data_IF_586254790318
#
_entry.id   IF_586254790318
#
_cell.length_a   1.000
_cell.length_b   1.000
_cell.length_c   1.000
_cell.angle_alpha   90.00
_cell.angle_beta   90.00
_cell.angle_gamma   90.00
#
_symmetry.space_group_name_H-M   'P 1'
#
loop_
_entity.id
_entity.type
_entity.pdbx_description
1 polymer ?
#
# COMPACT_ATOMS: atom_id res chain seq x y z
N UNK A 1 30.71 10.08 20.29
CA UNK A 1 30.31 9.25 19.13
C UNK A 1 29.06 9.29 18.65
N UNK A 2 28.50 9.02 17.74
CA UNK A 2 27.16 9.12 17.66
C UNK A 2 26.18 8.03 17.57
N UNK A 3 25.17 7.78 18.61
CA UNK A 3 24.64 6.44 18.58
C UNK A 3 23.45 6.35 17.93
N UNK A 4 23.27 5.23 17.04
CA UNK A 4 22.14 4.93 16.18
C UNK A 4 21.21 5.04 16.43
N UNK A 5 20.95 4.66 17.80
CA UNK A 5 19.37 4.73 18.05
C UNK A 5 18.51 6.46 18.09
N UNK A 6 19.44 7.48 18.49
CA UNK A 6 19.26 8.25 18.46
C UNK A 6 19.64 9.37 16.91
N UNK A 7 20.01 8.59 16.37
CA UNK A 7 20.24 9.06 14.31
C UNK A 7 19.05 8.35 13.66
N UNK A 8 17.98 7.05 14.44
CA UNK A 8 17.37 6.64 14.28
C UNK A 8 15.97 7.69 14.19
N UNK A 9 15.97 8.49 15.68
CA UNK A 9 14.90 9.05 16.84
C UNK A 9 15.22 10.64 15.40
N UNK A 10 15.96 11.02 15.14
CA UNK A 10 16.39 12.35 14.78
C UNK A 10 15.56 12.00 12.94
N UNK A 11 15.94 10.99 12.33
CA UNK A 11 15.64 11.06 11.34
C UNK A 11 13.88 10.97 11.41
N UNK A 12 12.71 9.62 12.17
CA UNK A 12 11.87 10.15 12.18
C UNK A 12 10.96 11.68 12.82
N UNK A 13 12.36 12.54 13.57
CA UNK A 13 11.46 13.46 13.62
C UNK A 13 11.78 14.96 12.23
N UNK A 14 12.75 14.40 11.64
CA UNK A 14 12.57 14.76 9.81
C UNK A 14 11.30 14.11 9.43
N UNK A 15 10.92 13.65 9.18
CA UNK A 15 9.56 13.05 8.60
C UNK A 15 8.36 13.27 9.57
N UNK A 16 8.17 13.36 10.85
CA UNK A 16 6.77 13.68 11.13
C UNK A 16 6.74 14.97 11.62
N UNK A 17 7.43 15.65 11.74
CA UNK A 17 7.53 17.46 12.01
C UNK A 17 7.53 17.02 13.67
N UNK A 18 7.26 16.38 14.58
CA UNK A 18 7.11 17.40 15.66
C UNK A 18 7.52 15.87 16.48
N UNK A 19 7.66 16.22 18.07
CA UNK A 19 8.54 14.83 19.30
C UNK A 19 7.44 13.66 19.23
N UNK A 20 5.56 15.00 19.65
CA UNK A 20 5.18 13.93 20.02
C UNK A 20 4.64 12.85 18.92
N UNK A 21 4.72 13.29 17.95
CA UNK A 21 4.15 12.05 16.71
C UNK A 21 5.51 11.21 16.46
N UNK A 22 6.57 11.63 17.09
CA UNK A 22 7.90 10.74 16.84
C UNK A 22 7.53 9.27 18.10
N UNK A 23 6.81 9.84 19.34
CA UNK A 23 7.08 9.60 19.97
C UNK A 23 5.96 8.04 20.44
N UNK A 24 4.92 8.71 19.90
CA UNK A 24 3.64 7.52 19.48
C UNK A 24 4.48 6.44 18.47
N UNK A 25 5.19 7.12 17.33
CA UNK A 25 5.55 5.93 16.33
C UNK A 25 6.32 5.09 16.72
N UNK A 26 7.61 5.38 17.82
CA UNK A 26 8.27 4.53 18.54
C UNK A 26 8.20 3.99 19.88
N UNK A 27 6.62 4.15 20.32
CA UNK A 27 6.00 3.42 21.57
C UNK A 27 7.46 4.43 23.17
N UNK A 28 7.62 5.07 22.41
CA UNK A 28 8.24 6.13 23.41
C UNK A 28 7.47 7.53 24.33
N UNK A 29 8.02 7.66 25.55
CA UNK A 29 7.20 9.20 26.02
C UNK A 29 8.05 10.41 24.84
N UNK A 30 6.81 11.37 24.91
CA UNK A 30 7.89 12.58 24.36
C UNK A 30 8.88 12.93 24.90
N UNK A 31 8.80 13.10 26.14
CA UNK A 31 9.99 13.64 27.25
C UNK A 31 11.18 12.51 27.03
N UNK A 32 11.14 11.44 26.94
CA UNK A 32 12.20 10.76 26.63
C UNK A 32 12.78 10.70 25.10
N UNK A 33 11.85 11.05 24.27
CA UNK A 33 12.70 11.38 22.71
C UNK A 33 13.02 12.61 22.57
N UNK A 34 12.80 13.62 23.60
CA UNK A 34 13.58 14.90 23.14
C UNK A 34 14.37 15.13 24.49
N UNK A 35 14.69 14.06 25.75
CA UNK A 35 15.80 14.27 26.45
C UNK A 35 17.25 13.18 25.53
N UNK A 36 16.49 12.30 24.64
CA UNK A 36 17.70 11.33 23.27
C UNK A 36 18.84 12.62 22.37
N UNK A 37 17.12 13.41 21.51
CA UNK A 37 17.40 14.45 20.96
C UNK A 37 18.60 15.57 21.31
N UNK A 38 18.44 15.69 23.00
CA UNK A 38 19.06 16.68 23.45
C UNK A 38 20.68 16.07 23.74
N UNK A 39 20.79 15.32 24.14
CA UNK A 39 22.03 13.77 24.17
C UNK A 39 22.65 14.12 23.07
N UNK A 40 21.88 13.83 21.24
CA UNK A 40 22.45 13.66 20.45
C UNK A 40 23.28 15.34 19.78
N UNK A 41 22.60 16.15 20.08
CA UNK A 41 22.81 17.48 19.78
C UNK A 41 24.16 17.67 21.12
N UNK A 42 24.72 17.19 22.07
CA UNK A 42 25.85 16.76 22.91
C UNK A 42 26.71 16.46 21.98
N UNK A 43 26.37 15.35 21.44
CA UNK A 43 27.11 14.51 20.99
C UNK A 43 27.91 14.48 19.70
N UNK A 44 27.13 15.96 18.86
CA UNK A 44 26.97 16.35 17.26
C UNK A 44 28.12 17.68 18.07
N UNK A 45 28.07 17.91 19.19
CA UNK A 45 28.67 19.25 19.48
C UNK A 45 28.38 20.59 18.88
N UNK A 46 26.47 20.43 18.51
CA UNK A 46 26.29 22.07 17.43
C UNK A 46 24.26 21.81 17.52
N UNK A 47 23.87 22.65 17.46
CA UNK A 47 22.14 22.61 17.75
C UNK A 47 21.71 21.64 16.42
N UNK A 48 20.97 20.86 16.44
CA UNK A 48 20.13 20.35 16.10
C UNK A 48 18.73 20.35 15.28
N UNK A 49 18.47 21.15 17.00
CA UNK A 49 16.69 21.43 16.74
C UNK A 49 16.64 22.91 16.78
N UNK A 50 16.07 23.91 16.42
CA UNK A 50 15.38 25.35 16.46
C UNK A 50 13.95 25.07 17.33
N UNK A 51 13.86 25.43 18.32
CA UNK A 51 12.41 25.77 18.65
C UNK A 51 11.80 27.04 17.84
N UNK A 52 10.46 26.47 17.45
CA UNK A 52 9.75 27.48 16.84
C UNK A 52 8.31 27.47 17.35
N UNK A 53 7.79 28.68 18.15
CA UNK A 53 6.63 28.61 19.05
C UNK A 53 6.50 27.31 19.72
N UNK A 54 5.58 26.35 19.87
CA UNK A 54 5.13 25.42 20.21
C UNK A 54 5.71 24.00 19.43
N UNK A 55 6.85 24.14 18.72
CA UNK A 55 7.14 22.82 17.92
C UNK A 55 8.58 23.20 17.65
N UNK A 56 9.01 22.02 17.08
CA UNK A 56 11.03 22.17 16.78
C UNK A 56 11.14 22.15 15.32
N UNK A 57 11.95 22.18 14.84
CA UNK A 57 12.29 22.51 13.50
C UNK A 57 13.75 21.93 13.32
N UNK A 58 14.17 21.42 11.96
CA UNK A 58 15.57 20.95 11.92
C UNK A 58 16.43 21.85 11.69
N UNK A 59 17.90 22.32 12.15
CA UNK A 59 18.75 22.73 11.46
C UNK A 59 19.11 22.24 10.23
N UNK A 60 19.76 23.06 9.28
CA UNK A 60 20.25 23.04 8.32
C UNK A 60 21.80 21.38 8.21
N UNK A 61 22.00 21.62 9.90
CA UNK A 61 23.00 20.51 10.32
C UNK A 61 22.45 19.34 10.38
N UNK A 62 21.28 19.37 11.03
CA UNK A 62 20.57 18.31 11.20
C UNK A 62 19.89 17.85 10.22
N UNK A 63 19.66 18.45 8.92
CA UNK A 63 18.93 17.78 7.84
C UNK A 63 19.74 17.03 7.52
N UNK A 64 20.98 17.42 6.82
CA UNK A 64 22.91 16.92 6.41
C UNK A 64 22.69 15.46 7.32
N UNK A 65 22.75 15.51 8.90
CA UNK A 65 22.57 14.39 9.48
C UNK A 65 21.81 13.10 9.78
N UNK A 66 21.09 13.99 9.36
CA UNK A 66 19.37 12.85 8.52
C UNK A 66 20.09 12.00 7.15
N UNK A 67 20.87 12.40 6.60
CA UNK A 67 20.88 11.97 5.48
C UNK A 67 21.98 10.85 5.67
N UNK A 68 22.96 11.11 6.24
CA UNK A 68 24.10 10.38 7.11
C UNK A 68 23.20 9.21 7.88
N UNK A 69 22.40 9.49 8.73
CA UNK A 69 21.78 8.28 9.38
C UNK A 69 20.95 7.50 8.25
N UNK A 70 20.13 7.67 7.38
CA UNK A 70 19.93 7.15 6.49
C UNK A 70 20.53 5.82 5.83
N UNK A 71 21.49 6.46 5.89
CA UNK A 71 22.76 5.98 5.07
C UNK A 71 23.35 4.64 5.96
N UNK A 72 23.65 4.95 7.00
CA UNK A 72 23.99 4.19 8.12
C UNK A 72 23.15 3.27 8.68
N UNK A 73 21.93 3.60 8.48
CA UNK A 73 20.72 2.92 8.70
C UNK A 73 20.20 1.50 7.80
N UNK A 74 20.90 2.00 6.67
CA UNK A 74 20.46 1.02 5.18
C UNK A 74 21.67 0.10 5.51
N UNK A 75 23.18 0.44 5.54
CA UNK A 75 24.10 -0.50 6.04
C UNK A 75 23.85 -1.33 6.99
N UNK A 76 23.26 -0.78 7.97
CA UNK A 76 22.98 -2.08 9.11
C UNK A 76 21.71 -2.62 8.76
N UNK A 77 21.25 -2.61 8.15
CA UNK A 77 20.11 -3.35 7.40
C UNK A 77 20.82 -4.71 6.40
N UNK A 78 21.30 -3.88 6.17
CA UNK A 78 22.34 -5.02 5.16
C UNK A 78 23.67 -5.88 5.83
N UNK A 79 23.41 -5.41 6.59
CA UNK A 79 24.62 -6.55 7.48
C UNK A 79 23.91 -7.42 8.35
N UNK A 80 22.14 -7.09 8.73
CA UNK A 80 21.60 -8.28 9.52
C UNK A 80 21.48 -9.32 8.35
N UNK A 81 21.09 -8.71 6.56
CA UNK A 81 20.62 -9.39 5.99
C UNK A 81 21.71 -10.70 5.46
N UNK A 82 23.07 -10.22 5.30
CA UNK A 82 24.31 -11.10 5.09
C UNK A 82 24.56 -11.86 6.24
N UNK A 83 24.51 -11.61 7.45
CA UNK A 83 24.42 -12.58 8.79
C UNK A 83 23.54 -13.04 8.93
N UNK A 84 22.19 -12.92 8.23
CA UNK A 84 21.11 -13.63 8.37
C UNK A 84 21.40 -15.24 7.47
N UNK A 85 21.92 -14.62 5.97
CA UNK A 85 22.40 -15.57 4.87
C UNK A 85 23.68 -16.53 5.59
N UNK A 86 24.52 -16.16 5.86
CA UNK A 86 25.83 -17.15 6.94
C UNK A 86 24.90 -18.30 7.86
N UNK A 87 23.64 -18.10 8.63
CA UNK A 87 22.52 -19.01 9.16
C UNK A 87 22.22 -20.18 8.37
N UNK A 88 22.62 -21.42 8.96
CA UNK A 88 22.09 -22.45 8.10
C UNK A 88 20.64 -22.63 8.55
N UNK A 89 19.82 -22.01 7.21
CA UNK A 89 18.74 -22.68 7.22
C UNK A 89 17.63 -21.59 7.53
N UNK A 90 16.48 -20.54 6.76
CA UNK A 90 15.75 -20.04 7.42
C UNK A 90 14.81 -20.33 8.65
N UNK A 91 15.04 -19.57 9.30
CA UNK A 91 14.12 -19.70 11.01
C UNK A 91 13.96 -18.06 10.87
N UNK A 92 13.05 -18.30 12.55
CA UNK A 92 12.67 -17.26 12.98
C UNK A 92 11.20 -16.41 12.27
N UNK A 93 10.87 -15.55 13.26
CA UNK A 93 9.10 -14.92 12.74
C UNK A 93 9.88 -13.91 11.50
N UNK A 94 8.98 -13.67 11.11
CA UNK A 94 8.78 -13.03 9.57
C UNK A 94 7.36 -12.06 9.18
N UNK A 95 7.42 -11.11 9.68
CA UNK A 95 6.12 -10.18 9.84
C UNK A 95 5.98 -9.81 8.35
N UNK A 96 4.33 -10.13 8.01
CA UNK A 96 4.16 -9.34 6.99
C UNK A 96 2.79 -8.11 7.01
N UNK A 97 3.11 -7.67 6.38
CA UNK A 97 1.65 -6.77 5.81
C UNK A 97 1.46 -6.99 4.71
N UNK A 98 -0.37 -7.00 4.21
CA UNK A 98 -1.03 -6.67 3.22
C UNK A 98 -1.99 -6.41 3.24
N UNK A 99 -2.68 -5.75 2.24
CA UNK A 99 -3.88 -4.89 1.69
C UNK A 99 -5.31 -6.52 1.55
N UNK A 100 -6.77 -6.14 2.56
CA UNK A 100 -6.93 -7.01 2.12
C UNK A 100 -7.50 -7.95 0.44
N UNK A 101 -6.99 -6.90 -0.37
CA UNK A 101 -7.03 -8.57 -1.62
C UNK A 101 -6.38 -9.06 -2.19
N UNK A 102 -4.98 -8.63 -1.65
CA UNK A 102 -3.89 -9.37 -1.73
C UNK A 102 -3.94 -10.40 -0.29
N UNK A 103 -4.27 -9.88 0.84
CA UNK A 103 -4.62 -11.59 2.01
C UNK A 103 -5.38 -11.81 1.16
N UNK A 104 -6.75 -12.17 0.96
CA UNK A 104 -7.30 -12.95 0.46
C UNK A 104 -6.73 -13.79 -0.99
N UNK A 105 -6.28 -13.41 -2.14
CA UNK A 105 -6.08 -13.71 -3.40
C UNK A 105 -5.01 -14.58 -3.58
N UNK A 106 -3.45 -14.35 -2.93
CA UNK A 106 -2.28 -14.24 -3.09
C UNK A 106 -1.48 -15.19 -1.70
N UNK A 107 -1.97 -13.99 -0.42
CA UNK A 107 -1.23 -14.18 0.54
C UNK A 107 -1.19 -15.54 0.85
N UNK A 108 -2.30 -16.57 0.76
CA UNK A 108 -2.60 -17.50 1.98
C UNK A 108 -2.00 -18.51 1.01
N UNK A 109 -1.86 -18.75 -0.61
CA UNK A 109 -1.05 -19.82 -1.44
C UNK A 109 0.62 -19.56 -1.23
N UNK A 110 0.63 -18.02 -1.25
CA UNK A 110 2.35 -17.98 -0.77
C UNK A 110 2.84 -18.51 0.47
N UNK A 111 2.02 -18.12 1.66
CA UNK A 111 2.46 -18.66 2.70
C UNK A 111 2.69 -19.92 3.10
N UNK A 112 1.53 -20.83 2.38
CA UNK A 112 1.52 -22.48 2.22
C UNK A 112 2.99 -22.83 1.97
N UNK A 113 3.16 -22.56 0.50
CA UNK A 113 4.34 -22.31 -0.32
C UNK A 113 5.78 -21.97 0.49
N UNK A 114 5.77 -20.87 1.28
CA UNK A 114 6.79 -20.49 1.78
C UNK A 114 6.84 -21.96 3.50
N UNK A 115 5.87 -22.23 3.66
CA UNK A 115 6.08 -23.08 5.22
C UNK A 115 6.65 -24.22 4.62
N UNK A 116 6.54 -24.73 2.96
CA UNK A 116 7.08 -25.94 2.53
C UNK A 116 8.18 -25.75 2.48
N UNK A 117 8.59 -24.99 2.00
CA UNK A 117 10.31 -24.49 1.11
C UNK A 117 10.58 -24.13 2.56
N UNK A 118 10.65 -23.70 3.53
CA UNK A 118 10.85 -23.22 4.64
C UNK A 118 10.46 -23.39 6.26
N UNK A 119 10.30 -24.48 6.54
CA UNK A 119 9.54 -24.63 8.04
C UNK A 119 10.00 -24.44 8.67
N UNK A 120 11.66 -24.41 9.18
CA UNK A 120 11.91 -22.83 10.22
C UNK A 120 11.52 -21.86 10.22
N UNK A 121 10.92 -21.01 9.18
CA UNK A 121 10.30 -19.49 9.20
C UNK A 121 8.57 -19.83 9.63
N UNK A 122 8.55 -18.98 10.62
CA UNK A 122 7.37 -18.40 11.21
C UNK A 122 6.49 -17.10 10.39
N UNK A 123 5.97 -17.30 9.42
CA UNK A 123 4.81 -16.12 8.81
C UNK A 123 4.09 -15.44 9.72
N UNK A 124 3.89 -14.31 9.96
CA UNK A 124 3.12 -13.86 10.77
C UNK A 124 2.44 -12.55 9.87
N UNK A 125 0.71 -12.99 9.45
CA UNK A 125 0.42 -11.64 8.44
C UNK A 125 -0.54 -10.44 9.44
N UNK A 126 -0.50 -9.67 9.13
CA UNK A 126 -1.41 -8.49 9.70
C UNK A 126 -1.53 -8.12 8.51
N UNK A 127 -3.57 -7.83 8.22
CA UNK A 127 -3.94 -6.63 7.17
C UNK A 127 -3.78 -5.47 7.68
N UNK A 128 -2.93 -4.96 6.60
CA UNK A 128 -2.40 -3.50 6.87
C UNK A 128 -2.84 -2.35 6.09
N UNK A 129 -3.36 -1.02 6.14
CA UNK A 129 -4.03 -0.56 5.31
C UNK A 129 -2.51 0.27 4.67
N UNK A 130 -1.97 0.16 3.12
CA UNK A 130 -1.05 1.04 2.46
C UNK A 130 -0.62 1.98 3.19
N UNK A 131 -1.32 2.86 3.49
CA UNK A 131 -1.00 4.56 4.01
C UNK A 131 -0.10 4.27 5.75
N UNK A 132 -0.47 2.76 6.49
CA UNK A 132 -0.13 2.82 7.50
C UNK A 132 1.05 1.67 7.33
N UNK A 133 1.92 1.31 6.32
CA UNK A 133 2.77 0.63 6.05
C UNK A 133 4.57 1.18 5.78
N UNK A 134 4.33 2.50 5.49
CA UNK A 134 5.76 3.27 5.73
C UNK A 134 5.83 3.27 7.33
N UNK A 135 5.11 3.44 8.10
CA UNK A 135 5.28 2.94 9.50
C UNK A 135 6.03 2.66 10.21
N UNK A 136 4.38 1.27 10.04
CA UNK A 136 4.94 -0.09 10.24
C UNK A 136 6.53 -0.84 10.07
N UNK A 137 6.92 -0.61 8.77
CA UNK A 137 8.35 -0.92 8.55
C UNK A 137 9.19 -0.37 9.24
N UNK A 138 9.13 0.79 9.24
CA UNK A 138 10.18 2.09 10.27
C UNK A 138 9.91 1.47 11.50
N UNK A 139 9.04 1.10 12.11
CA UNK A 139 8.88 1.05 13.79
C UNK A 139 9.66 -0.69 13.75
N UNK A 140 9.42 -1.50 12.45
CA UNK A 140 9.89 -2.91 13.22
C UNK A 140 8.75 -3.24 13.54
N UNK A 141 7.95 -3.09 13.13
CA UNK A 141 6.57 -3.55 13.42
C UNK A 141 6.39 -5.06 12.14
N UNK A 142 6.85 -4.42 11.11
CA UNK A 142 6.60 -5.39 10.10
C UNK A 142 8.34 -5.58 9.46
N UNK A 143 8.23 -6.28 8.58
CA UNK A 143 9.47 -6.93 8.07
C UNK A 143 9.42 -6.95 6.30
N UNK A 144 8.23 -6.94 5.99
CA UNK A 144 7.76 -6.72 4.48
C UNK A 144 6.51 -6.72 4.30
N UNK A 145 5.82 -5.72 3.56
CA UNK A 145 4.33 -5.81 3.04
C UNK A 145 4.04 -5.70 1.51
N UNK A 146 3.39 -5.62 1.36
CA UNK A 146 2.48 -5.01 0.02
C UNK A 146 1.58 -3.97 0.41
N UNK A 147 2.29 -3.11 -0.82
CA UNK A 147 1.82 -1.98 -1.00
C UNK A 147 1.23 -1.78 -2.62
N UNK A 148 0.22 -1.00 -2.39
CA UNK A 148 -0.60 -0.65 -4.40
C UNK A 148 -0.15 0.73 -3.97
N UNK A 149 -0.39 1.25 -5.51
CA UNK A 149 -0.58 2.77 -6.09
C UNK A 149 -1.62 2.34 -7.14
N UNK A 150 -2.29 3.71 -7.66
CA UNK A 150 -3.02 3.56 -8.57
C UNK A 150 -2.75 4.57 -9.21
N UNK A 151 -3.29 4.27 -10.75
CA UNK A 151 -3.23 6.19 -11.41
C UNK A 151 -4.25 7.12 -11.29
N UNK A 152 -4.08 8.19 -11.31
CA UNK A 152 -4.65 9.54 -10.99
C UNK A 152 -4.52 9.65 -9.72
N UNK A 153 -3.68 8.92 -8.57
CA UNK A 153 -3.36 8.94 -7.59
C UNK A 153 -1.92 9.52 -7.13
N UNK A 154 -0.96 10.64 -6.25
CA UNK A 154 0.58 10.45 -6.77
C UNK A 154 1.13 9.48 -5.77
N UNK A 155 2.03 9.08 -5.84
CA UNK A 155 3.03 7.93 -5.37
C UNK A 155 4.02 8.51 -5.13
N UNK A 156 4.46 8.99 -3.75
CA UNK A 156 5.36 9.62 -3.33
C UNK A 156 6.46 8.50 -3.34
N UNK A 157 7.95 8.49 -2.94
CA UNK A 157 9.29 7.95 -3.08
C UNK A 157 8.90 7.85 -1.33
N UNK A 158 9.33 7.05 -0.67
CA UNK A 158 9.11 6.65 1.27
C UNK A 158 10.72 6.03 0.87
N UNK A 159 11.44 7.39 1.94
CA UNK A 159 12.64 7.74 1.98
C UNK A 159 12.81 6.45 3.53
N UNK A 160 14.19 6.02 2.73
CA UNK A 160 14.43 4.41 3.49
C UNK A 160 13.48 3.08 3.66
N UNK A 161 12.55 3.26 2.80
CA UNK A 161 11.74 1.87 1.70
C UNK A 161 12.44 1.91 0.58
N UNK A 162 12.63 0.37 0.17
CA UNK A 162 12.68 -0.10 -1.69
C UNK A 162 11.86 -0.39 -1.54
N UNK A 163 10.69 -0.60 -2.27
CA UNK A 163 9.57 -1.47 -3.53
C UNK A 163 10.50 -2.18 -4.18
N UNK A 164 9.38 -3.26 -4.48
CA UNK A 164 9.76 -3.79 -6.31
C UNK A 164 8.47 -4.28 -6.77
N UNK A 165 8.55 -4.42 -8.01
CA UNK A 165 7.44 -4.51 -7.90
C UNK A 165 6.84 -6.07 -8.44
N UNK A 166 5.63 -5.91 -8.34
CA UNK A 166 5.48 -7.61 -8.27
C UNK A 166 4.02 -8.13 -9.05
N UNK A 167 3.16 -7.03 -9.39
CA UNK A 167 2.27 -7.01 -10.42
C UNK A 167 1.16 -6.07 -10.66
N UNK A 168 0.76 -6.21 -11.68
CA UNK A 168 -0.41 -4.81 -12.47
C UNK A 168 -1.32 -5.76 -12.64
N UNK A 169 -2.30 -4.93 -12.28
CA UNK A 169 -3.89 -5.40 -12.81
C UNK A 169 -5.00 -4.74 -13.04
N UNK A 170 -5.90 -4.83 -13.96
CA UNK A 170 -7.01 -4.41 -14.59
C UNK A 170 -7.59 -3.48 -13.27
N UNK A 171 -8.35 -2.33 -13.72
CA UNK A 171 -9.51 -2.06 -13.10
C UNK A 171 -10.92 -2.14 -14.06
N UNK A 172 -12.00 -2.39 -13.15
CA UNK A 172 -13.45 -2.05 -13.83
C UNK A 172 -14.26 -1.07 -13.24
N UNK A 173 -15.33 -0.85 -13.99
CA UNK A 173 -15.93 -0.35 -13.25
C UNK A 173 -17.54 -1.39 -13.11
N UNK A 174 -17.76 -1.24 -12.13
CA UNK A 174 -18.87 -2.36 -11.64
C UNK A 174 -20.25 -1.62 -11.46
N UNK A 175 -21.28 -2.52 -12.71
CA UNK A 175 -22.62 -1.62 -12.61
C UNK A 175 -23.34 -2.61 -12.24
N UNK A 176 -24.59 -2.65 -12.52
CA UNK A 176 -25.62 -3.64 -12.62
C UNK A 176 -26.24 -4.34 -13.39
N UNK A 177 -26.03 -5.33 -13.73
CA UNK A 177 -26.06 -6.23 -14.74
C UNK A 177 -27.84 -5.54 -15.07
N UNK A 178 -28.21 -5.51 -16.65
CA UNK A 178 -29.68 -5.54 -16.89
C UNK A 178 -29.66 -7.13 -17.13
N UNK A 179 -31.54 -6.96 -16.34
CA UNK A 179 -31.90 -8.20 -16.27
C UNK A 179 -33.20 -7.88 -15.88
N UNK A 180 -34.02 -8.83 -15.67
CA UNK A 180 -35.87 -9.15 -15.07
C UNK A 180 -35.69 -8.85 -13.75
N UNK A 181 -36.21 -7.90 -13.49
CA UNK A 181 -36.48 -7.38 -12.23
C UNK A 181 -35.54 -6.72 -11.54
N UNK A 182 -34.28 -5.83 -12.54
CA UNK A 182 -33.77 -4.93 -11.77
C UNK A 182 -33.83 -3.55 -11.32
N UNK A 183 -34.11 -2.96 -10.40
CA UNK A 183 -34.35 -1.62 -10.69
C UNK A 183 -33.76 -0.41 -10.77
N UNK A 184 -32.63 -1.30 -11.77
CA UNK A 184 -31.86 -0.21 -12.93
C UNK A 184 -32.14 -0.15 -14.08
N UNK A 185 -32.72 0.95 -14.20
CA UNK A 185 -32.98 1.27 -15.85
C UNK A 185 -32.27 1.48 -17.08
N UNK A 186 -32.49 0.86 -17.65
CA UNK A 186 -31.33 0.93 -19.25
C UNK A 186 -31.00 2.68 -19.16
N UNK A 187 -32.17 3.11 -18.73
CA UNK A 187 -31.46 4.98 -19.15
C UNK A 187 -30.26 5.16 -17.92
N UNK A 188 -30.52 4.37 -17.04
CA UNK A 188 -29.24 4.67 -15.94
C UNK A 188 -27.92 3.58 -16.16
N UNK A 189 -28.12 2.67 -16.95
CA UNK A 189 -27.06 1.63 -17.60
C UNK A 189 -27.01 2.33 -18.93
N UNK A 190 -25.43 3.34 -18.72
CA UNK A 190 -25.03 3.59 -20.25
C UNK A 190 -25.31 2.34 -21.43
N UNK A 191 -25.17 2.85 -22.51
CA UNK A 191 -24.64 2.20 -23.51
C UNK A 191 -23.81 0.74 -23.61
N UNK A 192 -24.43 -0.12 -23.40
CA UNK A 192 -23.40 -1.96 -23.79
C UNK A 192 -22.62 -1.53 -23.91
N UNK A 193 -21.44 -1.73 -23.32
CA UNK A 193 -20.09 -2.02 -24.73
C UNK A 193 -20.58 -2.92 -25.70
N UNK A 194 -20.07 -2.38 -26.88
CA UNK A 194 -20.14 -3.54 -27.79
C UNK A 194 -18.48 -4.56 -27.95
N UNK A 195 -19.11 -5.55 -28.53
CA UNK A 195 -17.75 -6.35 -28.31
C UNK A 195 -16.60 -5.80 -29.08
N UNK A 196 -16.90 -4.93 -30.27
CA UNK A 196 -15.67 -4.72 -31.28
C UNK A 196 -14.98 -3.36 -30.75
N UNK A 197 -15.59 -2.36 -30.02
CA UNK A 197 -15.35 -1.30 -28.91
C UNK A 197 -15.50 -1.00 -28.07
N UNK A 198 -14.71 -0.88 -26.69
CA UNK A 198 -14.68 -0.87 -25.54
C UNK A 198 -14.56 0.70 -25.61
N UNK A 199 -15.72 1.54 -25.03
CA UNK A 199 -16.00 2.79 -24.38
C UNK A 199 -14.63 2.97 -23.79
N UNK A 200 -14.36 4.35 -24.35
CA UNK A 200 -13.56 4.96 -23.58
C UNK A 200 -13.19 4.78 -22.28
N UNK A 201 -12.26 5.04 -21.41
CA UNK A 201 -12.21 5.30 -20.23
C UNK A 201 -13.56 6.12 -19.53
N UNK A 202 -12.81 7.08 -20.05
CA UNK A 202 -14.12 8.62 -19.70
C UNK A 202 -15.55 8.46 -19.96
N UNK A 203 -15.46 7.91 -20.90
CA UNK A 203 -17.11 7.57 -21.75
C UNK A 203 -17.71 6.51 -20.96
N UNK A 204 -17.02 5.29 -20.62
CA UNK A 204 -17.91 4.51 -19.58
C UNK A 204 -17.57 5.21 -18.13
N UNK A 205 -16.79 5.84 -17.48
CA UNK A 205 -17.43 6.57 -15.91
C UNK A 205 -18.52 7.82 -16.34
N UNK A 206 -18.24 8.62 -17.68
CA UNK A 206 -19.60 9.81 -18.01
C UNK A 206 -20.69 9.22 -18.18
N UNK A 207 -21.24 7.77 -18.49
CA UNK A 207 -22.35 7.07 -18.91
C UNK A 207 -23.11 6.59 -17.43
N UNK A 208 -22.01 7.00 -16.29
CA UNK A 208 -22.35 6.38 -14.74
C UNK A 208 -22.93 8.03 -13.95
N UNK A 209 -22.63 9.00 -14.55
CA UNK A 209 -22.33 10.49 -13.64
C UNK A 209 -23.60 10.73 -12.76
N UNK A 210 -24.65 10.41 -13.30
CA UNK A 210 -25.91 11.03 -12.60
C UNK A 210 -25.83 9.27 -11.95
N UNK A 211 -25.48 8.08 -11.52
CA UNK A 211 -25.73 7.30 -10.71
C UNK A 211 -25.49 7.61 -9.26
N UNK A 212 -25.73 6.93 -8.22
CA UNK A 212 -25.18 6.43 -7.37
C UNK A 212 -23.93 5.76 -7.14
N UNK A 213 -22.92 6.53 -6.30
CA UNK A 213 -21.46 5.66 -6.36
C UNK A 213 -21.33 5.08 -4.94
N UNK A 214 -20.44 3.72 -4.95
CA UNK A 214 -19.57 3.32 -3.82
C UNK A 214 -18.52 3.62 -3.93
N UNK A 215 -18.05 3.55 -2.73
CA UNK A 215 -16.53 4.07 -2.92
C UNK A 215 -16.11 3.32 -1.12
N UNK A 216 -14.51 3.63 -1.38
CA UNK A 216 -13.99 3.14 0.05
C UNK A 216 -13.78 4.97 1.17
N UNK A 217 -13.64 4.17 2.21
CA UNK A 217 -13.74 5.55 2.88
C UNK A 217 -12.41 6.64 3.05
N UNK A 218 -13.31 7.58 2.77
CA UNK A 218 -12.40 8.78 2.65
C UNK A 218 -11.12 8.69 3.42
N UNK A 219 -10.14 9.25 2.39
CA UNK A 219 -8.83 9.03 3.48
C UNK A 219 -7.74 7.91 3.03
N UNK A 220 -8.52 6.66 2.13
CA UNK A 220 -7.79 5.77 1.18
C UNK A 220 -7.33 5.88 -0.31
N UNK A 221 -6.37 5.11 -0.57
CA UNK A 221 -5.72 5.39 -1.84
C UNK A 221 -7.10 4.90 -3.01
N UNK A 222 -7.76 3.92 -2.43
CA UNK A 222 -8.95 4.01 -3.62
C UNK A 222 -10.34 4.62 -3.88
N UNK A 223 -10.75 5.24 -2.32
CA UNK A 223 -11.41 6.74 -2.62
C UNK A 223 -10.85 7.59 -3.47
N UNK A 224 -9.40 8.11 -3.05
CA UNK A 224 -8.75 8.90 -3.92
C UNK A 224 -9.33 8.20 -5.25
N UNK A 225 -8.64 7.50 -5.23
CA UNK A 225 -8.48 7.24 -7.24
C UNK A 225 -10.16 6.78 -7.83
N UNK A 226 -10.94 6.94 -7.26
CA UNK A 226 -12.87 6.59 -7.75
C UNK A 226 -12.61 8.10 -7.95
N UNK A 227 -12.34 9.21 -7.11
CA UNK A 227 -13.17 10.11 -7.00
C UNK A 227 -12.43 11.64 -7.99
N UNK A 228 -10.79 10.96 -7.80
CA UNK A 228 -9.99 12.16 -9.40
C UNK A 228 -10.30 11.12 -10.71
N UNK A 229 -10.64 9.73 -10.66
CA UNK A 229 -10.72 9.37 -12.23
C UNK A 229 -12.27 9.60 -12.50
N UNK A 230 -13.21 10.27 -11.71
CA UNK A 230 -14.77 10.71 -12.22
C UNK A 230 -14.33 12.54 -12.43
N UNK A 231 -13.38 12.67 -12.12
CA UNK A 231 -12.94 14.58 -12.09
C UNK A 231 -12.55 14.38 -13.39
N UNK A 232 -11.11 13.53 -13.71
CA UNK A 232 -10.78 13.73 -14.96
C UNK A 232 -11.49 13.30 -16.20
N UNK A 233 -12.88 12.63 -15.73
CA UNK A 233 -13.42 12.41 -17.06
C UNK A 233 -14.73 13.43 -16.61
N UNK A 234 -14.55 14.28 -16.22
CA UNK A 234 -15.37 15.79 -15.98
C UNK A 234 -16.84 15.91 -15.30
N UNK A 235 -16.61 15.20 -14.08
CA UNK A 235 -17.75 15.13 -12.77
C UNK A 235 -16.93 14.76 -11.54
N UNK A 236 -18.19 14.89 -10.68
CA UNK A 236 -17.56 14.15 -9.55
C UNK A 236 -18.87 13.51 -8.65
N UNK A 237 -18.14 12.18 -8.74
CA UNK A 237 -19.14 11.18 -8.76
C UNK A 237 -20.03 11.19 -7.15
N UNK A 238 -21.89 10.93 -6.98
CA UNK A 238 -22.09 11.41 -6.02
C UNK A 238 -22.07 10.09 -4.96
N UNK A 239 -21.53 9.87 -3.99
CA UNK A 239 -21.03 9.06 -3.12
C UNK A 239 -21.99 8.70 -2.29
N UNK A 240 -23.08 7.56 -2.13
CA UNK A 240 -23.98 7.47 -1.23
C UNK A 240 -23.75 5.53 -0.32
N UNK A 241 -22.69 4.80 -0.70
CA UNK A 241 -22.05 4.43 0.09
C UNK A 241 -20.60 4.47 0.17
N UNK A 242 -20.36 4.16 1.08
CA UNK A 242 -18.52 4.05 1.61
C UNK A 242 -18.47 2.91 2.27
N UNK A 243 -17.92 1.56 1.72
CA UNK A 243 -17.26 0.23 1.75
C UNK A 243 -15.91 -0.72 1.43
N UNK A 244 -14.83 -0.32 1.98
CA UNK A 244 -13.68 -0.73 2.14
C UNK A 244 -13.77 -2.20 1.25
N UNK A 245 -14.40 -3.46 1.72
CA UNK A 245 -14.38 -4.54 1.17
C UNK A 245 -14.95 -4.84 -0.34
N UNK A 246 -14.03 -5.07 -1.18
CA UNK A 246 -14.45 -5.23 -2.46
C UNK A 246 -15.82 -6.42 -2.60
N UNK A 247 -16.09 -7.40 -2.17
CA UNK A 247 -17.37 -8.46 -2.16
C UNK A 247 -18.24 -7.55 -1.53
N UNK A 248 -18.30 -6.93 -0.51
CA UNK A 248 -19.37 -6.00 0.22
C UNK A 248 -19.69 -5.35 -1.39
N UNK A 249 -18.77 -4.39 -2.08
CA UNK A 249 -19.14 -3.65 -2.84
C UNK A 249 -19.52 -3.95 -4.14
N UNK A 250 -19.49 -5.39 -4.51
CA UNK A 250 -20.28 -5.96 -5.36
C UNK A 250 -21.44 -6.42 -5.06
N UNK A 251 -21.78 -6.92 -3.66
CA UNK A 251 -23.23 -7.41 -3.31
C UNK A 251 -23.91 -6.25 -3.64
N UNK A 252 -23.72 -4.98 -3.20
CA UNK A 252 -23.99 -3.66 -3.32
C UNK A 252 -24.31 -3.89 -4.53
N UNK A 253 -23.55 -3.35 -5.48
CA UNK A 253 -23.62 -3.02 -6.84
C UNK A 253 -24.77 -4.41 -7.47
N UNK A 254 -24.59 -5.55 -7.43
CA UNK A 254 -25.91 -6.54 -7.69
C UNK A 254 -27.23 -6.37 -7.06
N UNK A 255 -27.37 -5.78 -5.99
CA UNK A 255 -28.35 -5.64 -5.53
C UNK A 255 -29.12 -3.72 -6.28
N UNK A 256 -28.61 -3.46 -7.18
CA UNK A 256 -28.96 -2.13 -7.79
C UNK A 256 -28.52 -0.71 -6.77
N UNK A 257 -28.21 -0.90 -5.91
CA UNK A 257 -27.79 0.16 -4.89
C UNK A 257 -26.56 1.28 -5.05
N UNK A 258 -26.16 1.40 -6.51
CA UNK A 258 -24.80 1.94 -7.57
C UNK A 258 -23.95 1.36 -7.81
N UNK A 259 -23.03 1.67 -8.73
CA UNK A 259 -21.87 1.78 -9.16
C UNK A 259 -20.38 1.71 -8.21
N UNK A 260 -19.68 1.24 -9.24
CA UNK A 260 -18.57 0.95 -8.29
C UNK A 260 -17.07 0.89 -9.46
N UNK A 261 -15.94 1.42 -9.24
CA UNK A 261 -14.20 1.35 -9.51
C UNK A 261 -13.67 -0.43 -8.67
N UNK A 262 -13.55 -0.85 -9.12
CA UNK A 262 -13.10 -2.83 -8.48
C UNK A 262 -11.52 -3.10 -9.02
N UNK A 263 -10.91 -3.50 -8.30
CA UNK A 263 -9.60 -3.84 -8.99
C UNK A 263 -9.88 -5.65 -9.17
N UNK A 264 -9.04 -6.08 -10.33
CA UNK A 264 -9.21 -7.14 -10.87
C UNK A 264 -9.38 -8.43 -9.48
N UNK A 265 -8.45 -7.86 -8.94
CA UNK A 265 -8.72 -9.21 -7.55
C UNK A 265 -9.42 -9.16 -6.62
N UNK A 266 -10.12 -7.76 -6.73
CA UNK A 266 -11.42 -7.61 -6.38
C UNK A 266 -12.79 -8.34 -6.31
N UNK A 267 -12.45 -8.72 -7.76
CA UNK A 267 -13.72 -9.72 -8.32
C UNK A 267 -13.15 -11.65 -7.80
N UNK A 268 -14.45 -12.20 -8.02
CA UNK A 268 -14.11 -13.94 -7.73
C UNK A 268 -13.70 -14.58 -9.11
N UNK A 269 -14.05 -14.04 -10.30
CA UNK A 269 -13.49 -13.92 -11.36
C UNK A 269 -14.31 -13.07 -12.45
N UNK A 270 -14.33 -13.10 -13.68
CA UNK A 270 -14.93 -12.38 -14.72
C UNK A 270 -16.26 -12.40 -14.79
N UNK A 271 -17.37 -13.22 -13.96
CA UNK A 271 -18.48 -13.62 -14.22
C UNK A 271 -18.79 -13.03 -12.67
N UNK A 272 -19.94 -11.94 -12.54
CA UNK A 272 -19.99 -11.40 -11.10
C UNK A 272 -21.71 -11.38 -11.52
N UNK A 273 -22.14 -12.76 -10.75
CA UNK A 273 -23.82 -12.43 -10.67
C UNK A 273 -24.66 -11.27 -10.52
N UNK A 274 -25.14 -10.46 -11.55
CA UNK A 274 -25.50 -9.40 -11.15
C UNK A 274 -25.06 -7.93 -11.24
N UNK A 275 -23.83 -8.46 -11.87
CA UNK A 275 -22.90 -6.76 -11.94
C UNK A 275 -22.23 -7.63 -13.30
N UNK A 276 -22.47 -6.05 -14.12
CA UNK A 276 -21.76 -6.02 -15.27
C UNK A 276 -20.49 -5.23 -15.35
N UNK A 277 -19.10 -5.91 -16.03
CA UNK A 277 -17.79 -5.49 -15.09
C UNK A 277 -17.29 -5.15 -16.83
N UNK A 278 -17.08 -3.52 -16.74
CA UNK A 278 -16.21 -2.72 -17.40
C UNK A 278 -15.04 -2.49 -17.19
N UNK A 279 -14.02 -2.81 -18.25
CA UNK A 279 -12.56 -2.74 -18.12
C UNK A 279 -12.34 -1.39 -18.39
N UNK A 280 -11.72 -0.73 -17.57
CA UNK A 280 -11.16 0.53 -17.52
C UNK A 280 -9.70 0.54 -17.98
N UNK A 281 -9.25 1.48 -18.27
CA UNK A 281 -7.63 1.79 -19.21
C UNK A 281 -6.43 2.12 -18.00
N UNK A 282 -7.49 1.98 -16.40
CA UNK A 282 -6.46 2.39 -15.39
C UNK A 282 -5.73 1.27 -14.68
N UNK A 283 -5.03 1.13 -13.90
CA UNK A 283 -4.35 0.22 -13.61
C UNK A 283 -4.42 0.18 -11.94
N UNK A 284 -4.05 -0.68 -11.09
CA UNK A 284 -3.35 -0.81 -9.76
C UNK A 284 -2.27 -1.68 -9.73
N UNK A 285 -1.02 -0.67 -9.11
CA UNK A 285 0.51 -1.71 -9.44
C UNK A 285 0.64 -1.98 -7.95
N UNK A 286 0.95 -3.29 -7.52
CA UNK A 286 1.73 -3.68 -6.54
C UNK A 286 2.73 -4.14 -6.57
N UNK A 287 3.33 -3.74 -5.28
CA UNK A 287 4.59 -3.52 -5.19
C UNK A 287 4.80 -4.02 -3.74
N UNK A 288 6.23 -4.89 -3.40
CA UNK A 288 6.58 -5.41 -2.23
C UNK A 288 7.36 -4.57 -1.48
N UNK A 289 7.01 -4.02 -0.03
CA UNK A 289 8.02 -3.13 0.34
C UNK A 289 8.83 -3.39 1.27
N UNK A 290 9.78 -3.28 1.81
CA UNK A 290 11.12 -3.73 2.96
C UNK A 290 11.43 -2.55 3.46
N UNK A 291 12.56 -1.99 4.61
CA UNK A 291 13.26 -1.38 4.93
C UNK A 291 14.79 -1.38 3.81
N UNK A 292 15.10 -0.34 3.33
CA UNK A 292 16.31 0.26 2.48
C UNK A 292 17.06 -0.53 2.88
N UNK A 293 18.18 -1.84 2.31
CA UNK A 293 18.78 -2.77 2.70
C UNK A 293 18.17 -4.16 2.91
N UNK A 294 17.11 -4.32 3.71
CA UNK A 294 16.59 -5.56 3.57
C UNK A 294 16.29 -6.29 2.69
N UNK A 295 16.24 -5.73 1.53
CA UNK A 295 15.81 -6.31 0.38
C UNK A 295 16.80 -7.79 0.17
N UNK A 296 17.80 -8.18 0.51
CA UNK A 296 18.66 -9.32 0.49
C UNK A 296 18.44 -9.76 1.19
N UNK A 297 17.84 -9.64 2.40
CA UNK A 297 17.39 -10.52 3.73
C UNK A 297 16.90 -11.81 3.25
N UNK A 298 17.36 -13.37 3.69
CA UNK A 298 16.96 -14.32 2.84
C UNK A 298 15.56 -14.91 3.12
N UNK A 299 14.68 -14.45 4.06
CA UNK A 299 13.38 -14.60 4.57
C UNK A 299 12.64 -13.46 3.54
N UNK A 300 13.02 -12.51 3.32
CA UNK A 300 12.01 -10.82 2.65
C UNK A 300 12.14 -11.94 1.36
N UNK A 301 13.60 -12.38 0.96
CA UNK A 301 13.79 -13.02 -0.35
C UNK A 301 12.83 -13.83 -0.59
N UNK A 302 12.54 -14.89 0.39
CA UNK A 302 11.86 -16.14 -0.09
C UNK A 302 10.47 -16.09 -0.08
N UNK A 303 9.73 -14.83 0.51
CA UNK A 303 8.68 -14.61 0.66
C UNK A 303 8.40 -13.82 -0.82
N UNK A 304 9.06 -12.92 -1.15
CA UNK A 304 9.22 -12.14 -2.82
C UNK A 304 9.20 -13.76 -3.12
N UNK A 305 9.66 -14.85 -3.83
CA UNK A 305 9.70 -15.64 -4.51
C UNK A 305 8.52 -16.10 -4.17
N UNK A 306 8.00 -16.63 -3.50
CA UNK A 306 6.89 -17.46 -2.97
C UNK A 306 5.30 -16.52 -3.63
N UNK A 307 5.42 -15.78 -3.62
CA UNK A 307 4.31 -13.89 -3.83
C UNK A 307 4.27 -14.44 -5.24
N UNK A 308 5.61 -14.02 -6.32
CA UNK A 308 5.38 -14.45 -7.14
C UNK A 308 4.88 -15.63 -7.72
N UNK A 309 5.35 -16.87 -7.42
CA UNK A 309 5.10 -18.43 -7.77
C UNK A 309 3.39 -18.54 -7.57
N UNK A 310 2.81 -17.61 -6.50
CA UNK A 310 1.57 -17.24 -6.13
C UNK A 310 0.29 -16.64 -7.05
N UNK A 311 0.91 -16.10 -7.71
CA UNK A 311 0.42 -15.53 -8.63
C UNK A 311 -0.11 -15.64 -9.79
N UNK A 312 -1.76 -15.15 -10.08
CA UNK A 312 -2.90 -15.62 -10.58
C UNK A 312 -2.37 -15.85 -12.40
N UNK A 313 -2.70 -16.30 -13.57
CA UNK A 313 -1.81 -16.70 -14.66
C UNK A 313 -1.76 -15.02 -15.37
N UNK A 314 -3.16 -14.98 -15.45
CA UNK A 314 -3.56 -13.46 -15.53
C UNK A 314 -2.62 -11.85 -15.40
N UNK A 315 -2.18 -12.54 -14.20
CA UNK A 315 -1.15 -11.34 -13.32
C UNK A 315 0.03 -11.65 -13.45
N UNK A 316 0.89 -12.24 -13.84
CA UNK A 316 2.08 -13.25 -13.75
C UNK A 316 3.40 -12.86 -14.57
N UNK A 317 2.63 -12.16 -16.02
CA UNK A 317 3.20 -11.65 -17.09
C UNK A 317 3.55 -10.39 -17.07
N UNK A 318 2.66 -9.20 -15.79
CA UNK A 318 2.39 -7.96 -16.20
C UNK A 318 3.47 -7.09 -15.45
N UNK A 319 4.33 -7.75 -14.56
CA UNK A 319 5.44 -7.53 -13.49
C UNK A 319 6.99 -6.99 -13.83
N UNK A 320 7.26 -7.75 -15.04
CA UNK A 320 8.95 -7.83 -15.72
C UNK A 320 9.31 -6.85 -16.27
N UNK A 321 8.36 -6.00 -17.22
CA UNK A 321 8.62 -4.80 -17.60
C UNK A 321 9.26 -3.00 -17.25
N UNK A 322 9.32 -2.66 -16.33
CA UNK A 322 10.14 -1.43 -16.59
C UNK A 322 11.50 -1.17 -15.27
#
# INVERSE_FOLDING_TARGET
MLDVRRLRLLRELARRGTIAAVAEALAYSPSAVSQQLGVLEREAGLPLLERTGRGVRLTPAAQNLVRHAEAVLERLERADAELAEARTGLAGALRIGAFPTATRAIVPAALADLARRHPGLEPMLSETDPAAVAHALRAGELDVALVHSYDFVPDPEEPGLTTRPLYREAMYLAAPAAGPGSTWSAEKAGPAPTPDAPPGQDEALRAHRDAPWITATPGTLCHAMTVRACQAAGFSPRVRHRVDEFATVLALVAAGLGVAVVPQLGTPGPDVPGVALTRLRMERRTRIAFRSGAGAHPAVAAFAASLRSALPPGLAGRGAGA
#
